data_IF_721975391406
#
_entry.id   IF_721975391406
#
_cell.length_a   1.000
_cell.length_b   1.000
_cell.length_c   1.000
_cell.angle_alpha   90.00
_cell.angle_beta   90.00
_cell.angle_gamma   90.00
#
_symmetry.space_group_name_H-M   'P 1'
#
loop_
_entity.id
_entity.type
_entity.pdbx_description
1 polymer ?
#
# COMPACT_ATOMS: atom_id res chain seq x y z
N UNK A 1 -12.80 5.52 5.09
CA UNK A 1 -12.47 6.84 4.24
C UNK A 1 -11.28 5.53 3.58
N UNK A 2 -10.96 5.67 2.36
CA UNK A 2 -9.43 4.65 1.72
C UNK A 2 -8.65 5.78 1.19
N UNK A 3 -7.59 5.63 1.19
CA UNK A 3 -6.99 6.38 0.62
C UNK A 3 -6.87 6.28 -0.86
N UNK A 4 -5.90 7.43 -1.49
CA UNK A 4 -6.32 7.53 -2.86
C UNK A 4 -6.07 6.07 -3.94
N UNK A 5 -6.94 6.02 -4.69
CA UNK A 5 -7.50 4.62 -5.42
C UNK A 5 -6.40 4.58 -6.82
N UNK A 6 -6.28 5.94 -7.00
CA UNK A 6 -5.63 5.51 -8.34
C UNK A 6 -4.54 6.14 -8.22
N UNK A 7 -3.49 5.04 -7.68
CA UNK A 7 -1.80 5.36 -7.70
C UNK A 7 -1.56 4.16 -8.57
N UNK A 8 -0.35 3.69 -8.72
CA UNK A 8 -0.01 3.22 -9.89
C UNK A 8 0.89 1.89 -9.20
N UNK A 9 0.47 1.85 -7.98
CA UNK A 9 1.03 0.91 -6.58
C UNK A 9 -0.35 -0.08 -6.27
N UNK A 10 -1.49 0.49 -6.53
CA UNK A 10 -2.76 -0.23 -6.18
C UNK A 10 -3.83 -0.93 -7.50
N UNK A 11 -3.13 -1.28 -8.77
CA UNK A 11 -3.73 -1.41 -9.82
C UNK A 11 -3.98 -3.02 -9.23
N UNK A 12 -3.28 -3.52 -8.68
CA UNK A 12 -3.76 -5.02 -8.13
C UNK A 12 -5.00 -5.55 -7.58
N UNK A 13 -5.78 -3.98 -7.35
CA UNK A 13 -6.87 -3.94 -6.19
C UNK A 13 -7.95 -3.23 -7.02
N UNK A 14 -8.09 -2.79 -8.60
CA UNK A 14 -8.56 -2.82 -9.52
C UNK A 14 -10.63 -2.91 -9.64
N UNK A 15 -10.12 -4.79 -9.34
CA UNK A 15 -11.68 -5.37 -9.20
C UNK A 15 -12.54 -4.96 -8.08
N UNK A 16 -11.82 -4.59 -6.75
CA UNK A 16 -12.24 -4.53 -5.66
C UNK A 16 -12.56 -2.58 -5.59
N UNK A 17 -12.09 -2.17 -6.02
CA UNK A 17 -12.49 -0.31 -6.03
C UNK A 17 -13.41 -0.77 -7.55
N UNK A 18 -13.75 -1.09 -7.97
CA UNK A 18 -14.55 -1.29 -9.38
C UNK A 18 -15.82 -1.42 -8.39
N UNK A 19 -15.85 -2.94 -7.97
CA UNK A 19 -16.99 -3.30 -6.70
C UNK A 19 -17.66 -2.01 -5.98
N UNK A 20 -16.75 -1.93 -5.45
CA UNK A 20 -16.95 -0.60 -4.34
C UNK A 20 -17.66 0.50 -4.73
N UNK A 21 -17.23 0.77 -6.18
CA UNK A 21 -17.76 2.09 -6.56
C UNK A 21 -19.31 1.83 -7.17
N UNK A 22 -19.11 0.36 -7.43
CA UNK A 22 -20.52 -0.12 -8.48
C UNK A 22 -21.41 0.00 -7.00
N UNK A 23 -20.96 -0.36 -5.90
CA UNK A 23 -22.04 -0.51 -4.76
C UNK A 23 -22.41 1.01 -4.48
N UNK A 24 -21.37 1.87 -4.19
CA UNK A 24 -21.47 3.17 -4.20
C UNK A 24 -22.65 3.94 -5.12
N UNK A 25 -22.75 4.01 -6.77
CA UNK A 25 -23.41 4.07 -7.26
C UNK A 25 -25.01 3.93 -6.97
N UNK A 26 -25.48 2.72 -6.29
CA UNK A 26 -26.28 2.56 -5.32
C UNK A 26 -26.95 3.58 -5.08
N UNK A 27 -26.17 4.71 -4.65
CA UNK A 27 -26.83 5.60 -3.80
C UNK A 27 -26.34 6.15 -2.16
N UNK A 28 -26.80 7.56 -1.92
CA UNK A 28 -25.85 7.73 -0.68
C UNK A 28 -26.86 6.86 0.62
N UNK A 29 -27.82 6.33 0.64
CA UNK A 29 -28.35 5.78 1.98
C UNK A 29 -27.81 4.36 1.88
N UNK A 30 -26.98 3.68 0.49
CA UNK A 30 -26.11 2.19 0.86
C UNK A 30 -25.17 2.74 1.38
N UNK A 31 -24.50 3.83 0.88
CA UNK A 31 -23.00 4.12 1.29
C UNK A 31 -23.43 3.93 3.16
N UNK A 32 -24.38 4.93 3.90
CA UNK A 32 -24.09 5.44 5.28
C UNK A 32 -24.79 4.13 5.66
N UNK A 33 -25.70 3.42 5.46
CA UNK A 33 -26.17 2.40 6.28
C UNK A 33 -25.50 0.97 6.70
N UNK A 34 -24.37 1.26 5.63
CA UNK A 34 -23.23 0.20 5.88
C UNK A 34 -23.85 -1.13 4.60
N UNK A 35 -23.80 -0.84 3.59
CA UNK A 35 -24.47 -2.21 2.78
C UNK A 35 -23.63 -1.90 1.73
N UNK A 36 -22.38 -1.44 1.59
CA UNK A 36 -21.42 -1.49 0.72
C UNK A 36 -20.14 -2.14 1.64
N UNK A 37 -20.13 -2.70 2.86
CA UNK A 37 -19.22 -2.90 3.66
C UNK A 37 -18.59 -4.22 3.86
N UNK A 38 -19.00 -4.91 2.89
CA UNK A 38 -18.08 -6.13 2.54
C UNK A 38 -17.30 -5.79 1.19
N UNK A 39 -17.70 -4.81 0.42
CA UNK A 39 -16.70 -4.43 -0.99
C UNK A 39 -15.54 -3.80 -0.59
N UNK A 40 -15.72 -2.81 0.82
CA UNK A 40 -15.04 -1.84 1.37
C UNK A 40 -13.64 -2.56 2.64
N UNK A 41 -14.67 -3.97 2.89
CA UNK A 41 -13.59 -4.71 3.62
C UNK A 41 -12.32 -5.19 3.10
N UNK A 42 -13.27 -5.78 1.80
CA UNK A 42 -12.41 -6.27 0.96
C UNK A 42 -10.88 -5.68 0.26
N UNK A 43 -11.18 -4.90 -0.22
CA UNK A 43 -10.98 -3.53 -0.74
C UNK A 43 -9.44 -2.99 0.13
N UNK A 44 -10.35 -2.84 1.52
CA UNK A 44 -9.09 -2.60 2.82
C UNK A 44 -7.94 -3.42 2.38
N UNK A 45 -8.36 -4.90 2.68
CA UNK A 45 -7.34 -5.81 2.65
C UNK A 45 -6.57 -6.05 1.52
N UNK A 46 -6.78 -5.53 0.48
CA UNK A 46 -5.93 -5.15 -0.61
C UNK A 46 -5.63 -4.08 -0.39
N UNK A 47 -5.56 -3.53 -0.34
CA UNK A 47 -4.83 -1.85 -0.45
C UNK A 47 -3.42 -2.18 1.01
N UNK A 48 -4.29 -2.48 2.26
CA UNK A 48 -3.03 -3.00 3.35
C UNK A 48 -2.25 -4.38 2.62
N UNK A 49 -2.27 -4.81 1.70
CA UNK A 49 -1.00 -5.59 1.47
C UNK A 49 -0.42 -5.01 0.62
N UNK A 50 -0.88 -4.31 -0.33
CA UNK A 50 -0.24 -3.40 -1.18
C UNK A 50 0.93 -2.73 -0.36
N UNK A 51 0.29 -1.95 0.23
CA UNK A 51 1.52 -1.43 1.82
C UNK A 51 1.90 -2.06 2.18
N UNK A 52 1.62 -3.46 2.22
CA UNK A 52 3.09 -4.21 3.37
C UNK A 52 3.70 -4.38 2.47
N UNK A 53 3.55 -4.87 1.12
CA UNK A 53 4.70 -5.48 0.11
C UNK A 53 5.67 -3.98 -0.34
N UNK A 54 5.25 -2.76 -0.31
CA UNK A 54 6.16 -1.64 -0.77
C UNK A 54 7.18 -1.15 0.88
N UNK A 55 6.36 -1.91 1.80
CA UNK A 55 7.09 -1.37 3.00
C UNK A 55 7.90 -2.47 3.43
N UNK A 56 7.98 -3.41 2.95
CA UNK A 56 9.05 -4.69 2.77
C UNK A 56 9.89 -4.67 1.67
N UNK A 57 9.95 -4.39 0.75
CA UNK A 57 11.04 -3.99 -0.11
C UNK A 57 11.41 -2.93 -0.25
N UNK A 58 10.72 -1.54 0.28
CA UNK A 58 11.52 -0.64 0.81
C UNK A 58 12.40 -0.53 2.00
N UNK A 59 11.78 -1.81 2.68
CA UNK A 59 13.22 -2.01 4.23
C UNK A 59 14.21 -2.90 3.69
N UNK A 60 14.27 -4.14 2.62
CA UNK A 60 15.07 -4.68 2.00
C UNK A 60 16.03 -3.72 1.27
N UNK A 61 15.46 -2.83 0.69
CA UNK A 61 16.21 -2.01 -0.15
C UNK A 61 16.97 -1.09 1.09
N UNK A 62 16.40 -0.55 2.01
CA UNK A 62 17.39 0.53 3.04
C UNK A 62 18.47 -0.42 3.94
N UNK A 63 18.32 -1.53 3.83
CA UNK A 63 18.97 -2.58 4.66
C UNK A 63 20.24 -2.67 3.81
N UNK A 64 20.40 -3.06 2.47
CA UNK A 64 21.37 -3.02 1.44
C UNK A 64 21.97 -1.87 1.33
N UNK A 65 21.04 -0.51 1.32
CA UNK A 65 22.42 0.94 0.96
C UNK A 65 23.03 1.21 2.65
N UNK A 66 22.36 0.97 3.87
CA UNK A 66 23.08 1.37 5.12
C UNK A 66 24.35 0.27 5.34
N UNK A 67 24.11 -0.87 4.58
CA UNK A 67 25.54 -1.94 4.62
C UNK A 67 25.98 -1.29 3.92
N UNK A 68 26.28 -1.07 2.50
CA UNK A 68 27.10 -0.57 1.91
C UNK A 68 27.15 0.80 1.93
N UNK A 69 27.32 1.74 3.27
CA UNK A 69 27.42 2.77 3.84
C UNK A 69 28.52 2.23 4.96
N UNK A 70 28.09 1.72 5.99
CA UNK A 70 28.98 1.20 6.85
C UNK A 70 30.15 0.87 6.48
N UNK A 71 30.18 -0.32 5.33
CA UNK A 71 31.29 -0.82 4.83
C UNK A 71 32.11 0.28 4.52
N UNK A 72 31.51 1.43 3.45
CA UNK A 72 32.14 2.65 3.35
C UNK A 72 33.03 3.33 4.30
N UNK A 73 32.19 3.48 5.69
CA UNK A 73 32.79 4.13 6.85
C UNK A 73 33.83 3.13 7.55
N UNK A 74 33.79 2.21 7.36
CA UNK A 74 34.92 1.21 8.13
C UNK A 74 35.98 1.33 7.03
N UNK A 75 36.09 1.51 5.89
CA UNK A 75 37.16 1.35 4.97
C UNK A 75 37.78 3.13 5.03
N UNK A 76 36.79 3.91 5.06
CA UNK A 76 37.91 5.30 5.83
C UNK A 76 38.37 5.30 6.48
N UNK A 77 37.64 4.79 8.15
CA UNK A 77 37.84 4.83 9.33
C UNK A 77 39.24 4.52 9.47
N UNK A 78 40.02 3.05 8.66
CA UNK A 78 40.61 2.41 8.95
C UNK A 78 41.99 2.78 7.73
N UNK A 79 41.66 3.52 6.72
CA UNK A 79 42.60 4.28 6.19
C UNK A 79 42.86 5.84 6.19
N UNK A 80 42.28 6.07 6.79
CA UNK A 80 42.74 7.49 7.82
C UNK A 80 43.78 7.31 8.82
#
# INVERSE_FOLDING_TARGET
>A
MHPHLHTKHNGACEELMNALDECHAKGFLWKVVGMCNDDKNALNRCLREQRNLRTKANREAAKIKNKKIREQWADIDANS
#
